data_IF_762065110319
#
_entry.id   IF_762065110319
#
_cell.length_a   1.000
_cell.length_b   1.000
_cell.length_c   1.000
_cell.angle_alpha   90.00
_cell.angle_beta   90.00
_cell.angle_gamma   90.00
#
_symmetry.space_group_name_H-M   'P 1'
#
loop_
_entity.id
_entity.type
_entity.pdbx_description
1 polymer ?
#
# COMPACT_ATOMS: atom_id res chain seq x y z
N UNK A 1 25.06 16.07 20.03
CA UNK A 1 25.11 16.59 21.32
C UNK A 1 24.01 15.10 21.37
N UNK A 2 24.59 14.28 22.83
CA UNK A 2 23.56 12.72 23.04
C UNK A 2 22.76 13.64 24.46
N UNK A 3 21.49 13.58 24.32
CA UNK A 3 20.61 13.82 25.35
C UNK A 3 21.17 13.63 26.59
N UNK A 4 21.23 14.50 27.65
CA UNK A 4 21.09 13.08 29.49
C UNK A 4 20.62 12.11 29.25
N UNK A 5 21.17 11.16 29.50
CA UNK A 5 20.22 9.41 29.30
C UNK A 5 19.40 10.16 31.19
N UNK A 6 18.00 9.84 30.79
CA UNK A 6 17.21 9.79 32.34
C UNK A 6 17.60 8.97 33.07
N UNK A 7 17.48 9.38 34.24
CA UNK A 7 17.96 8.85 35.66
C UNK A 7 17.67 7.18 35.88
N UNK A 8 16.01 7.43 35.16
CA UNK A 8 15.38 5.50 35.06
C UNK A 8 15.97 4.75 34.32
N UNK A 9 17.31 5.16 33.52
CA UNK A 9 17.86 4.22 32.62
C UNK A 9 19.01 3.78 33.53
N UNK A 10 19.63 4.19 34.51
CA UNK A 10 20.56 3.74 35.39
C UNK A 10 20.80 3.25 36.85
N UNK A 11 19.21 3.66 37.21
CA UNK A 11 19.03 2.96 38.58
C UNK A 11 18.42 1.89 38.69
N UNK A 12 18.97 0.97 39.08
CA UNK A 12 18.89 -0.14 39.36
C UNK A 12 17.71 -0.35 39.94
N UNK A 13 16.80 0.19 41.01
CA UNK A 13 15.97 0.43 41.57
C UNK A 13 14.64 0.93 40.88
N UNK A 14 14.96 1.71 39.95
CA UNK A 14 14.29 2.32 38.75
C UNK A 14 13.29 0.77 37.97
N UNK A 15 14.63 0.47 37.68
CA UNK A 15 14.52 -0.90 36.50
C UNK A 15 13.92 -1.79 37.08
N UNK A 16 13.72 -2.40 38.19
CA UNK A 16 13.69 -3.25 39.14
C UNK A 16 11.91 -3.16 39.18
N UNK A 17 11.56 -1.60 39.48
CA UNK A 17 10.27 -0.70 39.67
C UNK A 17 9.31 -1.77 38.20
N UNK A 18 9.83 -1.53 36.95
CA UNK A 18 9.30 -1.36 35.75
C UNK A 18 8.90 -3.36 35.72
N UNK A 19 9.74 -4.22 36.03
CA UNK A 19 9.25 -5.61 35.61
C UNK A 19 8.48 -5.97 36.91
N UNK A 20 7.92 -5.08 37.93
CA UNK A 20 7.39 -5.50 38.94
C UNK A 20 6.26 -5.49 38.36
N UNK A 21 5.40 -4.67 37.41
CA UNK A 21 4.58 -4.73 36.77
C UNK A 21 4.11 -5.48 35.46
N UNK A 22 5.29 -6.46 35.19
CA UNK A 22 4.60 -7.29 34.44
C UNK A 22 3.86 -8.62 34.47
N UNK A 23 3.43 -9.12 33.70
CA UNK A 23 2.33 -9.98 33.68
C UNK A 23 2.77 -11.27 34.77
N UNK A 24 3.65 -11.95 34.47
CA UNK A 24 4.21 -12.84 34.89
C UNK A 24 4.29 -12.54 36.62
N UNK A 25 4.75 -11.32 37.25
CA UNK A 25 5.09 -11.20 38.37
C UNK A 25 3.50 -10.66 39.06
N UNK A 26 2.62 -9.58 37.83
CA UNK A 26 1.75 -9.75 38.68
C UNK A 26 0.81 -10.65 38.62
N UNK A 27 0.69 -11.87 38.22
CA UNK A 27 -0.26 -13.26 38.18
C UNK A 27 -1.44 -12.76 37.49
N UNK A 28 -1.34 -11.91 36.28
CA UNK A 28 -2.30 -11.44 35.59
C UNK A 28 -1.92 -11.73 33.83
N UNK A 29 -2.83 -12.52 33.84
CA UNK A 29 -2.86 -12.90 31.82
C UNK A 29 -3.94 -12.16 31.52
N UNK A 30 -3.28 -11.01 30.71
CA UNK A 30 -4.38 -10.58 29.95
C UNK A 30 -5.47 -10.99 29.05
N UNK A 31 -5.20 -12.48 28.76
CA UNK A 31 -6.00 -13.24 27.64
C UNK A 31 -6.79 -14.06 29.15
N UNK A 32 -6.50 -13.79 30.19
CA UNK A 32 -7.19 -14.99 31.04
C UNK A 32 -9.00 -14.28 31.08
N UNK A 33 -8.99 -12.56 31.18
CA UNK A 33 -9.96 -11.86 30.73
C UNK A 33 -10.67 -11.64 29.60
N UNK A 34 -9.97 -11.92 28.61
CA UNK A 34 -10.28 -11.31 27.66
C UNK A 34 -10.80 -10.05 27.27
N UNK A 35 -10.55 -9.83 26.14
CA UNK A 35 -10.96 -8.38 25.71
C UNK A 35 -12.61 -8.59 25.21
N UNK A 36 -13.18 -8.24 25.61
CA UNK A 36 -14.72 -7.89 25.04
C UNK A 36 -14.84 -7.09 24.17
N UNK A 37 -14.62 -7.62 22.84
CA UNK A 37 -15.18 -6.77 21.62
C UNK A 37 -16.55 -5.57 21.62
N UNK A 38 -16.22 -4.81 21.04
CA UNK A 38 -17.12 -3.14 21.21
C UNK A 38 -18.96 -4.30 20.79
N UNK A 39 -19.89 -3.86 21.54
CA UNK A 39 -21.60 -4.38 20.84
C UNK A 39 -21.52 -3.68 20.12
N UNK A 40 -22.47 -4.57 19.22
CA UNK A 40 -23.00 -3.85 17.93
C UNK A 40 -21.96 -3.46 16.86
N UNK A 41 -20.73 -4.38 16.63
CA UNK A 41 -19.85 -4.72 15.65
C UNK A 41 -20.70 -4.79 14.02
N UNK A 42 -20.19 -4.29 13.32
CA UNK A 42 -20.42 -4.14 12.05
C UNK A 42 -19.98 -4.78 11.06
N UNK A 43 -20.16 -5.50 9.93
CA UNK A 43 -19.16 -6.30 9.33
C UNK A 43 -18.47 -5.50 7.94
N UNK A 44 -17.42 -4.94 7.71
CA UNK A 44 -17.02 -4.33 6.63
C UNK A 44 -17.45 -4.43 5.35
N UNK A 45 -18.07 -3.36 5.03
CA UNK A 45 -18.75 -3.55 3.55
C UNK A 45 -18.17 -3.09 2.49
N UNK A 46 -17.10 -2.52 2.68
CA UNK A 46 -16.60 -1.57 1.63
C UNK A 46 -15.97 -2.48 0.01
N UNK A 47 -15.97 -1.83 -0.94
CA UNK A 47 -15.37 -3.08 -2.15
C UNK A 47 -14.25 -3.38 -1.73
N UNK A 48 -13.87 -4.66 -2.31
CA UNK A 48 -12.68 -5.61 -1.91
C UNK A 48 -12.92 -6.51 -1.24
N UNK A 49 -14.02 -6.29 -0.49
CA UNK A 49 -14.18 -7.82 0.88
C UNK A 49 -14.74 -9.35 -0.19
N UNK A 50 -15.16 -9.19 -0.98
CA UNK A 50 -15.51 -10.79 -1.95
C UNK A 50 -13.90 -10.77 -2.99
N UNK A 51 -13.98 -12.30 -3.12
CA UNK A 51 -13.12 -12.82 -4.47
C UNK A 51 -13.52 -12.23 -6.06
N UNK A 52 -14.47 -11.75 -5.95
CA UNK A 52 -15.35 -11.28 -7.52
C UNK A 52 -14.60 -9.51 -7.33
N UNK A 53 -14.78 -8.70 -6.58
CA UNK A 53 -14.51 -7.58 -6.21
C UNK A 53 -13.05 -7.21 -6.29
N UNK A 54 -12.29 -7.70 -5.78
CA UNK A 54 -10.59 -7.54 -5.81
C UNK A 54 -10.12 -8.34 -7.30
N UNK A 55 -10.69 -9.34 -8.21
CA UNK A 55 -10.40 -9.03 -9.43
C UNK A 55 -10.74 -8.49 -10.16
N UNK A 56 -11.80 -7.60 -9.97
CA UNK A 56 -12.30 -6.51 -10.67
C UNK A 56 -11.75 -5.46 -10.88
N UNK A 57 -11.41 -5.12 -9.70
CA UNK A 57 -10.65 -3.97 -9.32
C UNK A 57 -11.84 -2.61 -8.60
N UNK A 58 -11.78 -2.15 -7.92
CA UNK A 58 -12.63 -0.01 -7.61
C UNK A 58 -12.16 0.48 -8.52
N UNK A 59 -13.35 0.87 -9.54
CA UNK A 59 -13.35 2.14 -10.11
C UNK A 59 -12.18 3.15 -9.70
N UNK A 60 -11.50 3.62 -10.48
CA UNK A 60 -10.69 4.87 -10.67
C UNK A 60 -11.73 6.05 -9.84
N UNK A 61 -12.83 6.42 -10.71
CA UNK A 61 -13.80 7.28 -10.10
C UNK A 61 -14.32 7.35 -8.32
N UNK A 62 -14.10 6.38 -8.74
CA UNK A 62 -14.66 5.90 -6.43
C UNK A 62 -13.58 6.10 -5.98
N UNK A 63 -12.43 5.91 -6.43
CA UNK A 63 -11.05 5.73 -5.34
C UNK A 63 -10.94 7.59 -5.29
N UNK A 64 -11.30 8.02 -6.36
CA UNK A 64 -10.76 9.69 -6.58
C UNK A 64 -11.82 10.41 -5.73
N UNK A 65 -13.17 9.96 -5.67
CA UNK A 65 -14.22 10.58 -5.00
C UNK A 65 -14.01 10.81 -3.38
N UNK A 66 -13.43 9.49 -3.23
CA UNK A 66 -12.72 9.50 -1.56
C UNK A 66 -11.30 10.24 -0.89
N UNK A 67 -11.02 10.40 -2.32
CA UNK A 67 -9.77 11.61 -2.23
C UNK A 67 -10.01 13.07 -1.76
N UNK A 68 -8.97 13.84 -1.00
CA UNK A 68 -9.49 15.50 -0.81
C UNK A 68 -8.17 15.64 -1.20
N UNK A 69 -7.98 16.71 -2.26
CA UNK A 69 -7.01 17.58 -3.06
C UNK A 69 -6.68 18.14 -1.64
N UNK A 70 -5.11 17.68 -1.42
CA UNK A 70 -4.12 18.89 -0.85
C UNK A 70 -4.06 20.21 -1.26
N UNK A 71 -3.85 20.76 -2.63
CA UNK A 71 -3.86 21.78 -2.97
C UNK A 71 -5.13 22.26 -4.30
N UNK A 72 -4.70 23.38 -4.36
CA UNK A 72 -6.40 23.56 -4.88
C UNK A 72 -5.93 23.44 -6.88
N UNK A 73 -6.33 23.04 -7.26
CA UNK A 73 -6.13 22.71 -8.95
C UNK A 73 -6.09 24.35 -9.75
N UNK A 74 -4.82 23.98 -10.25
CA UNK A 74 -4.62 25.18 -11.47
C UNK A 74 -5.81 25.18 -12.29
N UNK A 75 -5.71 26.06 -12.80
CA UNK A 75 -7.15 27.17 -13.82
C UNK A 75 -6.21 26.29 -15.12
N UNK A 76 -7.22 25.07 -15.76
CA UNK A 76 -6.75 24.67 -17.02
C UNK A 76 -6.79 25.32 -17.88
N UNK A 77 -5.77 25.52 -19.03
CA UNK A 77 -6.15 26.56 -20.16
C UNK A 77 -7.18 25.76 -21.37
N UNK A 78 -8.14 26.38 -21.87
CA UNK A 78 -8.77 25.63 -22.44
C UNK A 78 -8.03 25.25 -23.95
N UNK A 79 -7.33 25.34 -24.35
CA UNK A 79 -6.02 24.88 -25.16
C UNK A 79 -4.67 24.49 -24.75
N UNK A 80 -4.49 23.15 -24.91
CA UNK A 80 -3.09 22.70 -24.29
C UNK A 80 -2.07 23.61 -25.06
N UNK A 81 -0.95 23.97 -24.03
CA UNK A 81 0.22 24.66 -24.65
C UNK A 81 0.87 24.26 -25.59
N UNK A 82 1.09 22.96 -25.75
CA UNK A 82 1.74 22.48 -27.23
C UNK A 82 1.26 22.91 -28.17
N UNK A 83 -0.03 22.91 -28.25
CA UNK A 83 -0.82 23.47 -29.05
C UNK A 83 -1.46 24.85 -29.95
N UNK A 84 -1.01 25.95 -28.43
CA UNK A 84 -0.51 27.34 -28.17
C UNK A 84 0.33 27.92 -28.93
N UNK A 85 -0.12 28.32 -30.24
CA UNK A 85 0.95 29.40 -31.07
C UNK A 85 1.98 29.89 -30.14
N UNK A 86 3.63 29.97 -30.54
CA UNK A 86 4.57 30.74 -29.95
C UNK A 86 4.55 32.06 -29.69
N UNK A 87 3.62 33.17 -30.61
CA UNK A 87 3.37 34.31 -30.66
C UNK A 87 2.04 34.54 -29.26
N UNK A 88 1.47 33.63 -28.86
CA UNK A 88 0.48 33.71 -27.86
C UNK A 88 0.76 33.38 -26.51
N UNK A 89 2.03 32.78 -26.34
CA UNK A 89 2.56 32.15 -25.21
C UNK A 89 2.79 33.04 -24.14
N UNK A 90 2.81 33.14 -23.21
CA UNK A 90 3.45 34.45 -21.56
C UNK A 90 4.74 33.53 -21.05
N UNK A 91 5.17 34.25 -19.99
CA UNK A 91 6.41 33.76 -19.71
C UNK A 91 5.73 33.08 -18.33
N UNK A 92 4.28 32.72 -17.75
CA UNK A 92 4.31 30.93 -17.33
C UNK A 92 4.30 30.10 -17.29
N UNK A 93 5.24 29.65 -18.89
CA UNK A 93 5.38 28.52 -19.25
C UNK A 93 6.69 28.49 -18.83
N UNK A 94 7.61 29.23 -18.12
CA UNK A 94 8.64 28.89 -17.59
C UNK A 94 8.50 28.35 -16.20
N UNK A 95 7.28 28.49 -15.29
CA UNK A 95 7.35 28.32 -14.35
C UNK A 95 6.65 26.73 -14.37
N UNK A 96 6.41 26.04 -15.26
CA UNK A 96 5.61 24.44 -15.10
C UNK A 96 6.39 23.81 -15.05
N UNK A 97 6.32 22.91 -14.00
CA UNK A 97 7.17 21.35 -13.70
C UNK A 97 7.21 21.00 -15.05
N UNK A 98 8.48 20.82 -15.09
CA UNK A 98 9.06 20.17 -16.99
C UNK A 98 8.92 18.64 -16.69
N UNK A 99 7.78 17.96 -16.26
CA UNK A 99 7.84 16.62 -15.79
C UNK A 99 6.24 16.29 -16.32
N UNK A 100 5.74 16.67 -16.98
CA UNK A 100 4.26 16.01 -17.50
C UNK A 100 4.51 14.74 -18.39
N UNK A 101 4.69 13.83 -18.68
CA UNK A 101 4.89 13.10 -19.59
C UNK A 101 3.62 13.68 -20.50
N UNK A 102 4.06 13.71 -21.62
CA UNK A 102 3.05 13.96 -23.18
C UNK A 102 2.43 13.17 -22.99
N UNK A 103 1.25 12.52 -22.93
CA UNK A 103 0.32 11.41 -23.41
C UNK A 103 -0.30 11.90 -24.74
N UNK A 104 0.50 11.39 -25.59
CA UNK A 104 0.27 11.20 -26.97
C UNK A 104 -1.11 10.92 -27.21
N UNK A 105 -1.76 11.16 -28.04
CA UNK A 105 -3.21 10.71 -28.62
C UNK A 105 -2.36 9.64 -29.29
N UNK A 106 -3.51 8.44 -28.46
CA UNK A 106 -3.05 6.89 -28.96
C UNK A 106 -3.66 6.63 -30.79
N UNK A 107 -2.07 7.37 -31.53
CA UNK A 107 -2.17 6.46 -33.24
C UNK A 107 -1.60 5.09 -32.92
N UNK A 108 -2.09 4.78 -32.79
CA UNK A 108 -2.27 2.98 -32.93
C UNK A 108 -1.14 2.28 -32.11
N UNK A 109 -1.08 1.26 -31.60
CA UNK A 109 -0.80 -0.06 -31.26
C UNK A 109 0.08 0.19 -30.20
N UNK A 110 -0.27 -0.22 -29.09
CA UNK A 110 0.45 -0.74 -27.24
C UNK A 110 0.46 -2.35 -27.95
N UNK A 111 2.10 -2.48 -28.38
CA UNK A 111 2.49 -4.03 -28.17
C UNK A 111 2.33 -3.92 -26.76
N UNK A 112 1.43 -5.02 -26.23
CA UNK A 112 1.55 -5.71 -25.23
C UNK A 112 2.65 -6.37 -25.23
N UNK A 113 3.68 -6.03 -24.16
CA UNK A 113 4.48 -7.05 -24.38
C UNK A 113 4.01 -8.64 -22.73
N UNK A 114 4.00 -9.29 -23.88
CA UNK A 114 3.93 -10.62 -23.36
C UNK A 114 4.82 -11.15 -22.90
N UNK A 115 5.67 -11.11 -21.68
CA UNK A 115 6.60 -11.49 -20.67
C UNK A 115 5.99 -13.51 -21.17
N UNK A 116 5.64 -14.09 -22.53
CA UNK A 116 6.09 -15.02 -22.55
C UNK A 116 6.57 -15.71 -23.66
N UNK A 117 8.00 -15.59 -23.23
CA UNK A 117 9.12 -16.58 -23.97
C UNK A 117 8.61 -17.74 -23.29
N UNK A 118 8.10 -18.69 -24.17
CA UNK A 118 8.36 -20.53 -24.20
C UNK A 118 8.86 -20.90 -23.04
N UNK A 119 8.37 -21.09 -21.77
CA UNK A 119 8.18 -22.45 -21.13
C UNK A 119 7.06 -23.23 -21.41
N UNK A 120 7.12 -24.49 -22.04
CA UNK A 120 6.01 -25.52 -21.76
C UNK A 120 5.48 -25.92 -20.35
N UNK A 121 4.89 -25.44 -19.83
CA UNK A 121 4.28 -25.65 -18.32
C UNK A 121 3.51 -26.76 -18.32
N UNK A 122 3.47 -27.60 -18.36
CA UNK A 122 2.79 -28.68 -18.11
C UNK A 122 1.85 -28.80 -16.77
N UNK A 123 0.76 -27.57 -16.66
CA UNK A 123 -0.29 -27.33 -15.82
C UNK A 123 -0.66 -28.64 -15.28
N UNK A 124 -0.85 -29.71 -15.88
CA UNK A 124 -1.63 -30.72 -15.68
C UNK A 124 -0.83 -31.97 -14.82
N UNK A 125 -0.04 -31.64 -14.21
CA UNK A 125 0.67 -32.71 -13.44
C UNK A 125 0.91 -32.00 -11.93
N UNK A 126 -0.05 -32.31 -11.28
CA UNK A 126 -0.01 -32.04 -9.57
C UNK A 126 1.12 -33.18 -8.87
N UNK A 127 1.87 -32.75 -8.53
CA UNK A 127 2.76 -32.94 -7.91
C UNK A 127 4.58 -32.30 -8.52
N UNK A 128 5.00 -31.16 -8.06
CA UNK A 128 5.96 -30.48 -8.19
C UNK A 128 7.02 -31.87 -7.30
N UNK A 129 8.48 -32.18 -7.58
CA UNK A 129 9.22 -32.61 -7.20
C UNK A 129 9.98 -32.86 -6.23
N UNK A 130 9.61 -32.08 -5.19
CA UNK A 130 10.22 -31.83 -3.83
C UNK A 130 9.03 -32.51 -2.68
N UNK A 131 7.88 -33.28 -3.33
CA UNK A 131 7.18 -34.58 -2.15
C UNK A 131 7.89 -35.76 -1.96
N UNK A 132 8.50 -36.06 -2.75
CA UNK A 132 9.01 -37.96 -3.04
C UNK A 132 10.19 -38.40 -2.06
N UNK A 133 11.23 -37.37 -1.68
CA UNK A 133 12.33 -37.03 -0.94
C UNK A 133 12.21 -37.16 0.43
N UNK A 134 10.87 -37.31 1.09
CA UNK A 134 10.36 -37.31 2.88
C UNK A 134 9.68 -38.25 2.73
N UNK A 135 9.00 -39.30 2.42
CA UNK A 135 7.96 -40.14 2.70
C UNK A 135 8.80 -41.78 2.94
N UNK A 136 9.64 -41.87 2.77
CA UNK A 136 10.63 -43.08 3.45
C UNK A 136 10.95 -43.53 4.28
N UNK A 137 10.31 -43.49 5.36
CA UNK A 137 10.52 -44.24 6.74
C UNK A 137 11.36 -45.83 6.64
N UNK A 138 12.26 -45.61 7.10
CA UNK A 138 13.27 -47.10 7.41
C UNK A 138 12.40 -47.87 8.67
#
# INVERSE_FOLDING_TARGET
MSAPQEPVESDPAALNSAEDLDEDRLRVDPLEAGIEPPEHWSAADRFGTTPAEQREGESMAARLSEEQPDVTADEVPEKPIAATPADELDESIDDQPGDVEQVAPEEGGVGRHTSSDELPQAADQAGGSVAEAIRTPE
#
